data_IF_382022286141
#
_entry.id   IF_382022286141
#
_cell.length_a   1.000
_cell.length_b   1.000
_cell.length_c   1.000
_cell.angle_alpha   90.00
_cell.angle_beta   90.00
_cell.angle_gamma   90.00
#
_symmetry.space_group_name_H-M   'P 1'
#
loop_
_entity.id
_entity.type
_entity.pdbx_description
1 polymer ?
#
# COMPACT_ATOMS: atom_id res chain seq x y z
N UNK A 1 1.04 -22.47 -5.45
CA UNK A 1 1.42 -21.05 -4.87
C UNK A 1 2.20 -20.59 -6.10
N UNK A 2 1.17 -19.55 -6.79
CA UNK A 2 1.92 -18.52 -8.01
C UNK A 2 3.36 -18.15 -7.39
N UNK A 3 4.75 -18.38 -8.24
CA UNK A 3 5.65 -18.29 -8.20
C UNK A 3 5.56 -16.57 -8.42
N UNK A 4 5.84 -16.12 -6.95
CA UNK A 4 6.36 -13.99 -6.83
C UNK A 4 7.57 -13.92 -7.22
N UNK A 5 8.41 -14.74 -7.49
CA UNK A 5 10.23 -14.22 -7.59
C UNK A 5 10.41 -13.32 -8.74
N UNK A 6 9.36 -13.10 -10.07
CA UNK A 6 9.48 -12.06 -10.99
C UNK A 6 9.01 -10.45 -10.15
N UNK A 7 7.47 -11.08 -9.29
CA UNK A 7 7.19 -10.05 -8.78
C UNK A 7 8.46 -9.68 -7.50
N UNK A 8 8.96 -10.29 -6.92
CA UNK A 8 10.08 -9.62 -5.61
C UNK A 8 11.26 -9.51 -6.65
N UNK A 9 11.90 -9.42 -7.51
CA UNK A 9 12.79 -9.30 -8.02
C UNK A 9 12.39 -7.67 -8.62
N UNK A 10 11.14 -7.68 -9.03
CA UNK A 10 10.80 -6.34 -9.88
C UNK A 10 10.68 -5.34 -8.70
N UNK A 11 10.60 -5.84 -6.94
CA UNK A 11 10.35 -4.83 -5.74
C UNK A 11 11.92 -4.48 -4.93
N UNK A 12 13.01 -5.16 -5.76
CA UNK A 12 14.17 -4.78 -5.43
C UNK A 12 14.51 -3.81 -4.98
N UNK A 13 15.18 -3.66 -3.90
CA UNK A 13 15.71 -2.37 -2.72
C UNK A 13 14.25 -1.19 -3.22
N UNK A 14 13.20 -1.47 -3.08
CA UNK A 14 11.94 -0.45 -3.17
C UNK A 14 11.63 0.71 -2.18
N UNK A 15 12.19 1.81 -3.08
CA UNK A 15 11.87 2.93 -2.08
C UNK A 15 10.93 4.06 -2.85
N UNK A 16 9.66 4.63 -1.81
CA UNK A 16 8.66 5.04 -2.13
C UNK A 16 8.96 6.95 -1.75
N UNK A 17 8.88 7.85 -2.82
CA UNK A 17 8.74 9.49 -2.03
C UNK A 17 7.25 9.49 -1.84
N UNK A 18 6.86 9.57 -0.66
CA UNK A 18 5.23 10.47 -0.22
C UNK A 18 5.53 11.44 -1.39
N UNK A 19 3.74 11.81 -1.60
CA UNK A 19 3.64 12.81 -2.42
C UNK A 19 2.76 13.75 -2.10
N UNK A 20 2.07 13.84 -1.29
CA UNK A 20 0.83 14.19 -0.38
C UNK A 20 -0.24 13.27 0.34
N UNK A 21 -0.71 14.25 1.50
CA UNK A 21 -1.47 14.01 2.27
C UNK A 21 -2.88 13.61 1.76
N UNK A 22 -3.88 13.00 1.75
CA UNK A 22 -4.70 12.62 0.85
C UNK A 22 -6.32 12.22 1.73
N UNK A 23 -7.25 13.06 1.73
CA UNK A 23 -8.33 12.67 2.78
C UNK A 23 -9.37 12.48 1.87
N UNK A 24 -10.63 11.78 2.11
CA UNK A 24 -12.15 11.23 1.07
C UNK A 24 -12.90 10.66 2.48
N UNK A 25 -14.27 10.77 2.04
CA UNK A 25 -14.95 9.94 2.42
C UNK A 25 -14.97 8.46 2.57
N UNK A 26 -14.35 7.92 2.02
CA UNK A 26 -14.28 6.48 1.71
C UNK A 26 -13.65 5.92 2.54
N UNK A 27 -13.78 5.10 3.63
CA UNK A 27 -13.88 4.07 4.79
C UNK A 27 -12.36 3.84 4.70
N UNK A 28 -12.06 3.32 3.40
CA UNK A 28 -10.76 2.59 3.71
C UNK A 28 -9.54 3.71 3.11
N UNK A 29 -9.94 4.87 2.80
CA UNK A 29 -9.03 6.44 2.32
C UNK A 29 -9.79 7.45 2.62
N UNK A 30 -10.08 7.35 3.85
CA UNK A 30 -9.86 8.86 4.67
C UNK A 30 -9.02 9.49 5.57
N UNK A 31 -7.87 8.75 5.37
CA UNK A 31 -6.69 9.91 5.56
C UNK A 31 -5.66 8.93 5.07
N UNK A 32 -4.56 9.31 4.56
CA UNK A 32 -3.58 8.66 3.79
C UNK A 32 -2.38 9.67 2.84
N UNK A 33 -1.36 8.57 2.66
CA UNK A 33 -0.27 9.42 1.97
C UNK A 33 -0.64 8.87 0.60
N UNK A 34 -0.54 9.45 0.07
CA UNK A 34 -0.10 9.29 -1.60
C UNK A 34 1.67 8.86 -1.99
N UNK A 35 1.58 7.90 -2.83
CA UNK A 35 3.22 7.82 -3.23
C UNK A 35 2.81 8.18 -4.84
N UNK A 36 4.26 8.49 -5.14
CA UNK A 36 5.11 8.77 -6.26
C UNK A 36 4.77 7.76 -6.90
N UNK A 37 4.23 7.09 -8.18
CA UNK A 37 4.83 5.33 -8.74
C UNK A 37 6.02 5.50 -9.51
N UNK A 38 6.96 4.41 -9.10
CA UNK A 38 8.20 4.36 -9.50
C UNK A 38 8.36 3.26 -10.93
N UNK A 39 9.18 3.23 -11.56
CA UNK A 39 9.05 2.26 -12.84
C UNK A 39 9.22 0.86 -11.93
N UNK A 40 9.68 0.88 -10.93
CA UNK A 40 10.14 -1.03 -10.34
C UNK A 40 9.01 -0.89 -9.53
N UNK A 41 7.98 -0.19 -9.33
CA UNK A 41 6.23 -0.29 -8.67
C UNK A 41 5.20 -1.15 -9.78
N UNK A 42 5.66 -0.02 -10.91
CA UNK A 42 5.01 -0.32 -12.05
C UNK A 42 5.56 -1.62 -12.80
N UNK A 43 6.57 -2.38 -12.42
CA UNK A 43 6.68 -3.47 -13.32
C UNK A 43 6.33 -4.44 -12.35
N UNK A 44 6.76 -4.55 -10.70
CA UNK A 44 6.23 -5.06 -9.77
C UNK A 44 4.25 -5.51 -10.11
N UNK A 45 3.65 -4.52 -10.09
CA UNK A 45 2.25 -4.79 -10.51
C UNK A 45 2.24 -4.91 -11.75
N UNK A 46 2.76 -4.75 -12.93
CA UNK A 46 2.80 -5.77 -14.68
C UNK A 46 2.80 -7.08 -14.08
N UNK A 47 3.64 -7.54 -13.55
CA UNK A 47 4.02 -9.04 -13.05
C UNK A 47 2.77 -9.74 -12.04
N UNK A 48 2.44 -8.85 -11.25
CA UNK A 48 0.86 -9.19 -10.97
C UNK A 48 -0.53 -9.09 -11.54
N UNK A 49 0.00 -8.34 -12.62
CA UNK A 49 -1.43 -8.51 -13.49
C UNK A 49 -1.21 -9.59 -14.25
N UNK A 50 -0.25 -10.52 -14.18
CA UNK A 50 0.02 -11.37 -15.29
C UNK A 50 -0.55 -12.95 -14.30
N UNK A 51 -0.30 -12.61 -13.13
CA UNK A 51 -0.84 -14.25 -12.48
C UNK A 51 -2.64 -14.42 -12.46
N UNK A 52 -2.65 -15.93 -12.49
CA UNK A 52 -3.98 -16.40 -12.32
C UNK A 52 -4.91 -15.72 -10.95
N UNK A 53 -6.09 -15.23 -11.14
CA UNK A 53 -6.94 -14.65 -10.27
C UNK A 53 -6.76 -13.21 -10.04
N UNK A 54 -5.95 -12.48 -10.72
CA UNK A 54 -5.80 -11.44 -10.64
C UNK A 54 -6.88 -10.26 -11.42
N UNK A 55 -7.54 -9.34 -10.06
CA UNK A 55 -8.85 -9.28 -10.82
C UNK A 55 -8.69 -7.28 -10.78
N UNK A 56 -8.44 -6.90 -12.23
CA UNK A 56 -8.12 -5.43 -12.69
C UNK A 56 -10.11 -4.97 -11.97
N UNK A 57 -9.68 -3.36 -11.35
CA UNK A 57 -10.74 -2.87 -10.90
C UNK A 57 -10.53 -1.30 -10.20
N UNK A 58 -9.15 -1.14 -10.34
CA UNK A 58 -9.35 0.29 -9.80
C UNK A 58 -8.19 0.66 -10.69
N UNK A 59 -8.27 2.39 -10.51
CA UNK A 59 -6.82 2.88 -10.77
C UNK A 59 -5.97 2.73 -10.10
N UNK A 60 -4.25 2.50 -10.44
CA UNK A 60 -3.21 2.09 -9.58
C UNK A 60 -3.11 3.33 -8.73
N UNK A 61 -3.53 3.57 -7.62
CA UNK A 61 -3.44 4.75 -6.64
C UNK A 61 -2.32 4.82 -5.18
N UNK A 62 -0.94 4.21 -5.45
CA UNK A 62 -0.31 4.01 -4.68
C UNK A 62 -0.21 4.56 -3.31
N UNK A 63 -1.07 4.08 -2.01
CA UNK A 63 -1.23 5.22 -0.70
C UNK A 63 -0.82 4.03 0.40
N UNK A 64 -0.51 4.90 1.33
CA UNK A 64 -0.56 3.77 2.58
C UNK A 64 -1.40 4.92 3.25
N UNK A 65 -2.48 4.08 3.97
CA UNK A 65 -4.18 4.71 4.91
C UNK A 65 -3.58 4.55 6.01
N UNK A 66 -3.06 6.17 6.55
CA UNK A 66 -2.97 6.20 7.85
C UNK A 66 -3.91 6.43 8.96
N UNK A 67 -5.51 6.54 8.67
CA UNK A 67 -6.72 5.99 9.46
C UNK A 67 -7.97 4.95 8.53
N UNK A 68 -8.88 4.89 9.55
CA UNK A 68 -10.13 4.25 8.49
C UNK A 68 -11.12 4.99 9.21
N UNK A 69 -11.84 5.69 8.50
CA UNK A 69 -13.17 6.94 8.95
C UNK A 69 -12.44 7.94 8.96
N UNK A 70 -13.89 9.00 9.52
CA UNK A 70 -13.77 10.40 9.51
C UNK A 70 -12.38 10.96 10.41
N UNK A 71 -11.19 11.26 10.51
CA UNK A 71 -9.85 11.53 10.69
C UNK A 71 -10.54 12.88 11.72
N UNK A 72 -10.53 12.98 12.90
CA UNK A 72 -10.61 14.29 14.08
C UNK A 72 -8.66 14.25 14.08
N UNK A 73 -7.91 14.66 12.96
CA UNK A 73 -6.77 14.82 13.32
C UNK A 73 -6.44 16.34 14.00
N UNK A 74 -6.01 16.47 15.08
CA UNK A 74 -5.51 17.98 15.77
C UNK A 74 -4.90 18.46 14.81
N UNK A 75 -4.20 19.45 15.02
CA UNK A 75 -3.32 20.54 13.97
C UNK A 75 -1.67 19.91 14.70
N UNK A 76 -1.53 19.43 15.82
CA UNK A 76 -0.47 18.82 16.00
C UNK A 76 -0.12 17.70 15.46
N UNK A 77 -1.48 16.69 15.39
CA UNK A 77 -1.31 15.67 14.15
C UNK A 77 -1.17 15.69 12.86
N UNK A 78 -1.52 16.88 12.11
CA UNK A 78 -0.98 17.06 10.58
C UNK A 78 0.48 17.73 10.61
N UNK A 79 0.47 18.38 11.95
CA UNK A 79 1.91 19.12 11.20
C UNK A 79 2.92 17.53 11.48
N UNK A 80 2.59 16.82 12.06
CA UNK A 80 3.66 15.43 12.46
C UNK A 80 3.07 14.54 10.99
N UNK A 81 1.98 14.47 10.45
CA UNK A 81 1.59 13.68 9.35
C UNK A 81 2.49 14.26 8.05
N UNK A 82 2.89 16.02 8.35
CA UNK A 82 3.31 16.68 7.00
C UNK A 82 4.73 16.21 6.79
N UNK A 83 5.45 15.93 8.54
CA UNK A 83 6.93 15.69 8.44
C UNK A 83 6.92 14.30 7.63
N UNK A 84 6.34 13.87 7.30
CA UNK A 84 5.91 12.14 6.64
C UNK A 84 6.78 12.36 4.98
N UNK A 85 6.34 13.55 4.58
CA UNK A 85 6.29 13.71 2.94
C UNK A 85 8.02 14.32 3.18
N UNK A 86 8.48 14.22 3.71
CA UNK A 86 10.30 15.13 3.74
C UNK A 86 10.85 13.68 3.24
N UNK A 87 10.70 12.18 3.68
CA UNK A 87 11.34 11.39 3.97
C UNK A 87 10.87 9.84 3.02
N UNK A 88 11.57 9.86 1.67
CA UNK A 88 11.41 8.46 1.60
C UNK A 88 11.19 7.17 2.39
N UNK A 89 9.82 6.04 1.73
CA UNK A 89 9.92 5.10 2.62
C UNK A 89 10.29 4.09 1.94
N UNK A 90 11.01 3.51 2.72
CA UNK A 90 11.90 1.63 1.94
C UNK A 90 11.02 0.83 2.72
N UNK A 91 10.67 -0.38 1.74
CA UNK A 91 10.15 -1.24 1.55
C UNK A 91 10.76 -2.60 1.62
N UNK A 92 10.37 -3.59 2.53
CA UNK A 92 11.66 -4.63 2.39
C UNK A 92 10.40 -5.61 2.67
N UNK A 93 9.32 -5.74 2.60
CA UNK A 93 8.03 -6.84 2.75
C UNK A 93 7.25 -6.89 1.61
N UNK A 94 6.93 -8.00 1.05
CA UNK A 94 5.60 -8.14 0.24
C UNK A 94 4.12 -8.54 1.47
N UNK A 95 3.10 -8.59 1.94
CA UNK A 95 2.48 -9.36 2.47
C UNK A 95 1.04 -9.52 1.64
N UNK A 96 0.85 -11.07 1.52
CA UNK A 96 -0.41 -12.34 0.85
C UNK A 96 -1.18 -11.67 2.39
N UNK A 97 -2.63 -11.24 1.67
CA UNK A 97 -3.70 -10.78 2.87
C UNK A 97 -4.41 -11.33 2.20
N UNK A 98 -5.23 -12.18 3.21
CA UNK A 98 -7.10 -12.55 2.88
C UNK A 98 -8.16 -11.64 3.39
N UNK A 99 -8.61 -10.56 2.54
CA UNK A 99 -9.40 -9.86 2.64
C UNK A 99 -10.74 -10.22 2.27
N UNK A 100 -11.69 -10.39 3.26
CA UNK A 100 -13.45 -10.59 3.11
C UNK A 100 -13.85 -9.04 2.46
N UNK A 101 -14.46 -9.03 1.18
CA UNK A 101 -14.91 -7.71 0.79
C UNK A 101 -16.54 -7.96 0.86
N UNK A 102 -17.07 -6.99 0.79
CA UNK A 102 -16.89 -5.47 1.08
C UNK A 102 -16.29 -5.06 2.38
N UNK A 103 -15.64 -3.63 2.50
CA UNK A 103 -14.72 -3.44 3.33
C UNK A 103 -15.14 -2.09 3.96
N UNK A 104 -16.00 -1.77 5.05
CA UNK A 104 -16.99 -0.55 4.75
C UNK A 104 -16.77 -0.44 6.55
N UNK A 105 -16.19 -1.28 7.89
CA UNK A 105 -16.63 -0.97 9.24
C UNK A 105 -15.24 -1.51 9.78
N UNK A 106 -14.68 -0.64 10.79
CA UNK A 106 -13.91 -1.18 11.41
C UNK A 106 -13.57 -2.88 11.79
N UNK A 107 -14.94 -3.62 11.91
CA UNK A 107 -15.45 -5.29 11.83
C UNK A 107 -15.01 -6.01 10.82
N UNK A 108 -14.54 -5.40 9.61
CA UNK A 108 -14.35 -5.49 8.24
C UNK A 108 -12.50 -6.08 8.53
N UNK A 109 -12.64 -4.84 8.76
CA UNK A 109 -10.72 -4.55 8.85
C UNK A 109 -10.08 -6.03 9.89
N UNK A 110 -11.24 -6.23 10.81
CA UNK A 110 -10.68 -7.17 12.21
C UNK A 110 -10.69 -8.54 11.59
N UNK A 111 -11.61 -8.53 10.65
CA UNK A 111 -11.54 -10.04 9.58
C UNK A 111 -9.75 -10.10 8.60
N UNK A 112 -9.22 -9.22 8.45
CA UNK A 112 -8.34 -9.65 7.76
C UNK A 112 -7.29 -10.37 8.54
N UNK A 113 -7.02 -11.19 7.42
CA UNK A 113 -5.36 -12.40 7.57
C UNK A 113 -4.59 -12.25 6.80
N UNK A 114 -3.16 -12.27 7.71
CA UNK A 114 -1.69 -12.70 6.93
C UNK A 114 -2.23 -13.98 6.11
N UNK A 115 -1.79 -14.51 4.98
CA UNK A 115 -1.55 -15.71 4.58
C UNK A 115 0.00 -16.08 4.64
N UNK A 116 1.07 -14.83 4.15
CA UNK A 116 2.23 -15.07 4.13
C UNK A 116 2.89 -13.75 3.66
N UNK A 117 4.17 -14.06 4.30
CA UNK A 117 4.94 -12.97 4.25
C UNK A 117 6.38 -13.17 3.45
N UNK A 118 7.06 -12.44 2.39
CA UNK A 118 8.12 -12.41 1.57
C UNK A 118 9.01 -11.35 1.55
N UNK A 119 9.94 -11.61 1.65
CA UNK A 119 11.05 -10.67 1.91
C UNK A 119 11.42 -10.12 0.58
N UNK A 120 11.61 -8.94 0.56
CA UNK A 120 11.59 -7.93 -0.60
C UNK A 120 13.51 -7.87 -0.56
N UNK A 121 13.89 -8.41 -1.80
CA UNK A 121 15.57 -8.35 -1.90
C UNK A 121 16.22 -6.83 -1.63
N UNK A 122 17.01 -6.66 -1.03
CA UNK A 122 18.01 -5.25 -1.14
C UNK A 122 18.08 -5.36 -2.52
N UNK A 123 18.45 -4.06 -2.90
CA UNK A 123 19.08 -3.80 -4.83
C UNK A 123 20.43 -4.17 -4.81
N UNK A 124 21.06 -4.82 -5.50
CA UNK A 124 22.44 -5.62 -6.02
C UNK A 124 23.30 -4.08 -6.25
#
# INVERSE_FOLDING_TARGET
MSDLKQVLAALAGLTLSPLEIGETDVFTMSLFVRFQPTEALLAARAELERLPGFRPGRVFDPHISLCYGAPMATDAQRDEIEALLATPVAFDQLVAMHIPLPVETQDDIRKWRETASFGIPSAV
#
